data_IF_016407068944
#
_entry.id   IF_016407068944
#
_cell.length_a   1.000
_cell.length_b   1.000
_cell.length_c   1.000
_cell.angle_alpha   90.00
_cell.angle_beta   90.00
_cell.angle_gamma   90.00
#
_symmetry.space_group_name_H-M   'P 1'
#
loop_
_entity.id
_entity.type
_entity.pdbx_description
1 polymer ?
#
# COMPACT_ATOMS: atom_id res chain seq x y z
N UNK A 1 11.97 -12.72 -27.69
CA UNK A 1 11.09 -12.73 -26.43
C UNK A 1 11.43 -11.63 -25.30
N UNK A 2 10.15 -10.61 -25.46
CA UNK A 2 10.51 -8.96 -24.72
C UNK A 2 10.61 -9.26 -23.55
N UNK A 3 11.14 -9.51 -22.44
CA UNK A 3 10.69 -9.01 -21.29
C UNK A 3 10.88 -7.68 -20.83
N UNK A 4 9.58 -6.80 -20.82
CA UNK A 4 10.07 -5.59 -20.80
C UNK A 4 9.33 -5.50 -19.23
N UNK A 5 9.87 -4.42 -18.63
CA UNK A 5 9.81 -4.04 -17.23
C UNK A 5 9.24 -5.25 -16.19
N UNK A 6 10.45 -5.79 -15.86
CA UNK A 6 11.41 -6.29 -14.28
C UNK A 6 11.44 -5.30 -13.63
N UNK A 7 10.75 -4.11 -13.95
CA UNK A 7 10.84 -2.75 -12.99
C UNK A 7 9.83 -2.53 -12.45
N UNK A 8 8.33 -3.18 -12.73
CA UNK A 8 7.09 -3.44 -12.14
C UNK A 8 7.06 -3.26 -11.09
N UNK A 9 8.05 -3.15 -10.21
CA UNK A 9 8.37 -4.41 -8.80
C UNK A 9 8.67 -3.44 -7.89
N UNK A 10 8.84 -2.02 -7.33
CA UNK A 10 9.04 -1.62 -6.23
C UNK A 10 7.80 -0.85 -5.27
N UNK A 11 7.19 -1.73 -4.50
CA UNK A 11 5.82 -1.93 -3.60
C UNK A 11 4.51 -1.24 -4.51
N UNK A 12 4.26 -2.01 -5.11
CA UNK A 12 2.21 -1.56 -5.56
C UNK A 12 1.35 -2.32 -4.86
N UNK A 13 0.58 -2.00 -4.85
CA UNK A 13 -0.97 -2.23 -3.98
C UNK A 13 -1.14 -3.50 -4.36
N UNK A 14 -1.25 -4.91 -4.05
CA UNK A 14 -1.44 -6.30 -4.62
C UNK A 14 -2.76 -6.29 -4.77
N UNK A 15 -3.74 -5.21 -4.73
CA UNK A 15 -5.63 -5.31 -4.93
C UNK A 15 -5.25 -4.89 -6.50
N UNK A 16 -4.79 -3.87 -6.70
CA UNK A 16 -4.91 -2.80 -7.88
C UNK A 16 -3.45 -2.43 -8.56
N UNK A 17 -2.45 -3.32 -8.36
CA UNK A 17 -1.05 -2.78 -8.83
C UNK A 17 -0.76 -1.15 -8.97
N UNK A 18 -1.47 -0.40 -8.15
CA UNK A 18 -1.41 0.97 -7.68
C UNK A 18 -0.14 1.53 -7.08
N UNK A 19 0.32 2.64 -7.04
CA UNK A 19 1.37 3.18 -6.06
C UNK A 19 0.78 3.43 -4.81
N UNK A 20 1.37 2.79 -4.18
CA UNK A 20 1.26 2.86 -2.26
C UNK A 20 2.18 4.01 -1.86
N UNK A 21 2.01 4.59 -0.51
CA UNK A 21 2.59 5.86 0.20
C UNK A 21 2.94 5.20 1.82
N UNK A 22 3.57 5.21 2.15
CA UNK A 22 4.09 4.89 3.73
C UNK A 22 2.88 6.19 4.44
N UNK A 23 2.31 5.84 5.36
CA UNK A 23 1.70 6.21 6.18
C UNK A 23 2.37 7.32 7.05
N UNK A 24 2.07 8.89 7.58
CA UNK A 24 2.94 10.09 8.17
C UNK A 24 3.32 9.10 9.24
N UNK A 25 2.82 8.14 9.95
CA UNK A 25 3.36 7.26 11.63
C UNK A 25 4.39 6.42 10.95
N UNK A 26 4.46 6.53 9.96
CA UNK A 26 5.57 5.07 9.02
C UNK A 26 5.12 3.61 9.73
N UNK A 27 4.24 3.64 9.76
CA UNK A 27 3.41 2.45 10.42
C UNK A 27 2.97 1.46 9.76
N UNK A 28 2.92 2.18 8.06
CA UNK A 28 2.02 1.55 7.25
C UNK A 28 2.57 1.91 5.89
N UNK A 29 1.55 1.31 4.78
CA UNK A 29 1.69 1.79 3.84
C UNK A 29 0.15 2.05 3.66
N UNK A 30 -0.57 3.14 2.92
CA UNK A 30 -1.94 3.58 2.28
C UNK A 30 -1.99 3.61 0.86
N UNK A 31 -2.68 3.03 0.21
CA UNK A 31 -2.92 2.96 -1.40
C UNK A 31 -4.42 3.62 -0.97
N UNK A 32 -4.44 4.93 -1.81
CA UNK A 32 -4.85 5.88 -2.50
C UNK A 32 -6.42 5.64 -3.58
N UNK A 33 -5.63 4.66 -3.76
CA UNK A 33 -6.92 3.71 -5.07
C UNK A 33 -7.73 3.44 -4.27
N UNK A 34 -7.25 2.53 -3.29
CA UNK A 34 -8.07 1.25 -3.18
C UNK A 34 -8.81 1.78 -1.08
N UNK A 35 -8.21 2.88 -1.06
CA UNK A 35 -8.03 3.28 0.87
C UNK A 35 -7.78 1.84 1.45
N UNK A 36 -6.75 1.49 1.33
CA UNK A 36 -6.64 0.54 2.01
C UNK A 36 -5.14 0.85 3.02
N UNK A 37 -5.41 0.59 3.81
CA UNK A 37 -4.16 1.04 5.10
C UNK A 37 -3.49 -0.99 5.34
N UNK A 38 -2.23 -1.09 4.75
CA UNK A 38 -1.34 -2.27 5.59
C UNK A 38 -0.64 -1.91 6.33
N UNK A 39 -0.43 -2.41 7.48
CA UNK A 39 -0.32 -1.94 8.62
C UNK A 39 1.76 -2.96 8.90
N UNK A 40 2.60 -1.95 9.21
CA UNK A 40 3.85 -2.83 9.38
C UNK A 40 3.97 -3.35 10.74
N UNK A 41 4.47 -4.57 10.92
CA UNK A 41 4.20 -5.13 12.42
C UNK A 41 5.79 -6.20 12.20
N UNK A 42 6.29 -5.61 13.57
CA UNK A 42 7.91 -6.29 13.75
C UNK A 42 8.66 -5.73 12.33
N UNK A 43 8.49 -4.79 11.55
CA UNK A 43 8.99 -3.99 10.73
C UNK A 43 8.98 -4.71 9.64
N UNK A 44 7.93 -5.86 9.17
CA UNK A 44 7.25 -6.33 8.20
C UNK A 44 6.09 -5.94 7.77
N UNK A 45 5.73 -5.27 6.23
CA UNK A 45 4.83 -5.05 6.09
C UNK A 45 3.37 -5.93 5.63
N UNK A 46 2.47 -6.38 6.43
CA UNK A 46 1.50 -7.12 6.31
C UNK A 46 0.61 -6.44 5.10
N UNK A 47 1.03 -6.82 3.68
CA UNK A 47 0.66 -6.62 2.63
C UNK A 47 -0.62 -7.68 2.53
N UNK A 48 -1.40 -8.18 3.23
CA UNK A 48 -2.38 -9.17 2.71
C UNK A 48 -3.51 -7.98 2.91
N UNK A 49 -4.56 -8.60 1.55
CA UNK A 49 -6.10 -7.59 1.34
C UNK A 49 -6.87 -7.66 2.37
N UNK A 50 -6.70 -9.26 2.96
CA UNK A 50 -7.72 -9.45 4.15
C UNK A 50 -7.55 -8.40 5.74
N UNK A 51 -6.72 -8.73 5.93
CA UNK A 51 -5.80 -7.71 7.05
C UNK A 51 -5.80 -6.26 6.78
N UNK A 52 -6.07 -5.72 5.57
CA UNK A 52 -5.80 -4.51 5.48
C UNK A 52 -7.12 -3.66 5.59
N UNK A 53 -6.79 -2.36 6.34
CA UNK A 53 -7.76 -1.57 6.95
C UNK A 53 -8.43 -1.08 6.06
N UNK A 54 -9.46 -0.63 5.36
CA UNK A 54 -10.11 0.83 5.17
C UNK A 54 -9.84 1.71 5.75
N UNK A 55 -9.52 2.89 5.05
CA UNK A 55 -9.16 4.01 5.29
C UNK A 55 -10.37 4.81 4.96
N UNK A 56 -10.85 5.58 5.45
CA UNK A 56 -11.92 6.47 5.60
C UNK A 56 -10.51 7.75 4.78
N UNK A 57 -11.95 8.25 3.79
CA UNK A 57 -10.47 9.09 2.71
C UNK A 57 -10.89 10.42 3.47
N UNK A 58 -11.41 10.95 4.40
CA UNK A 58 -11.08 12.12 5.55
C UNK A 58 -9.76 11.76 6.10
N UNK A 59 -9.32 10.27 6.62
CA UNK A 59 -8.18 10.01 7.35
C UNK A 59 -6.39 10.25 6.28
N UNK A 60 -7.08 9.71 5.02
CA UNK A 60 -5.94 10.49 4.19
C UNK A 60 -5.55 11.44 3.67
N UNK A 61 -6.61 12.48 3.77
CA UNK A 61 -6.37 13.76 2.93
C UNK A 61 -5.62 14.79 4.52
N UNK A 62 -5.53 14.47 5.61
CA UNK A 62 -4.84 15.06 6.99
C UNK A 62 -3.49 14.89 6.81
N UNK A 63 -2.53 13.67 6.44
CA UNK A 63 -1.80 12.99 6.52
C UNK A 63 -0.56 13.82 5.79
#
# INVERSE_FOLDING_TARGET
>A
MTIKQELLDILACPKCKGPVRPATDNKGLVCERCCLLYEIRDDIPIMLIDEAKHLDRQSIAKQ
#
